data_IF_730040075508
#
_entry.id   IF_730040075508
#
_cell.length_a   1.000
_cell.length_b   1.000
_cell.length_c   1.000
_cell.angle_alpha   90.00
_cell.angle_beta   90.00
_cell.angle_gamma   90.00
#
_symmetry.space_group_name_H-M   'P 1'
#
loop_
_entity.id
_entity.type
_entity.pdbx_description
1 polymer ?
#
# COMPACT_ATOMS: atom_id res chain seq x y z
N UNK A 1 -20.72 -46.56 3.32
CA UNK A 1 -19.08 -46.49 3.71
C UNK A 1 -18.98 -45.51 2.78
N UNK A 2 -19.01 -43.97 3.01
CA UNK A 2 -18.91 -43.00 1.88
C UNK A 2 -17.53 -42.82 2.28
N UNK A 3 -16.64 -42.84 0.86
CA UNK A 3 -15.17 -42.29 1.24
C UNK A 3 -14.83 -40.65 1.21
N UNK A 4 -14.63 -40.13 1.68
CA UNK A 4 -14.49 -38.61 2.29
C UNK A 4 -13.23 -38.47 1.57
N UNK A 5 -13.79 -37.62 0.54
CA UNK A 5 -12.42 -36.95 -0.52
C UNK A 5 -11.00 -36.50 0.62
N UNK A 6 -10.13 -36.33 0.31
CA UNK A 6 -9.15 -35.96 1.13
C UNK A 6 -9.21 -34.07 0.56
N UNK A 7 -9.33 -33.41 1.69
CA UNK A 7 -9.29 -31.91 1.69
C UNK A 7 -8.43 -31.76 1.89
N UNK A 8 -7.61 -30.98 0.35
CA UNK A 8 -6.13 -30.29 -0.43
C UNK A 8 -5.86 -29.83 0.62
N UNK A 9 -4.43 -29.77 1.16
CA UNK A 9 -3.59 -28.53 2.35
C UNK A 9 -3.57 -28.01 1.15
N UNK A 10 -3.77 -26.76 1.59
CA UNK A 10 -4.08 -25.59 0.66
C UNK A 10 -3.10 -24.94 0.29
N UNK A 11 -2.73 -24.38 -0.79
CA UNK A 11 -1.08 -23.66 -1.18
C UNK A 11 -1.17 -22.42 -0.52
N UNK A 12 -0.43 -21.91 -0.01
CA UNK A 12 -0.19 -20.99 0.61
C UNK A 12 -0.60 -19.66 -0.01
N UNK A 13 -1.37 -18.56 0.48
CA UNK A 13 -2.14 -17.77 -0.70
C UNK A 13 -0.24 -16.67 -1.19
N UNK A 14 -0.98 -16.51 -2.35
CA UNK A 14 0.46 -15.86 -3.35
C UNK A 14 0.41 -14.38 -2.17
N UNK A 15 1.79 -14.04 -2.00
CA UNK A 15 2.08 -12.51 -1.52
C UNK A 15 2.58 -11.59 -2.82
N UNK A 16 1.67 -10.63 -2.52
CA UNK A 16 1.50 -9.45 -3.45
C UNK A 16 2.18 -7.96 -2.58
N UNK A 17 1.64 -7.89 -1.59
CA UNK A 17 1.53 -6.44 -0.98
C UNK A 17 3.32 -6.75 0.21
N UNK A 18 3.72 -6.04 0.76
CA UNK A 18 5.57 -5.88 0.98
C UNK A 18 5.47 -5.01 2.00
N UNK A 19 5.60 -4.90 3.28
CA UNK A 19 5.82 -3.60 3.57
C UNK A 19 7.15 -3.37 3.73
N UNK A 20 7.47 -1.89 3.75
CA UNK A 20 8.98 -1.59 3.50
C UNK A 20 10.11 -2.37 4.98
N UNK A 21 9.69 -2.85 6.19
CA UNK A 21 10.22 -3.38 6.60
C UNK A 21 10.55 -4.95 6.09
N UNK A 22 9.60 -5.69 5.32
CA UNK A 22 9.96 -6.71 4.88
C UNK A 22 10.19 -7.12 3.29
N UNK A 23 10.00 -6.07 2.78
CA UNK A 23 10.16 -5.75 1.18
C UNK A 23 11.99 -6.34 0.88
N UNK A 24 11.96 -6.95 -0.23
CA UNK A 24 13.60 -6.76 -0.34
C UNK A 24 14.44 -5.79 -1.30
N UNK A 25 14.66 -5.10 -0.84
CA UNK A 25 14.93 -3.96 -1.54
C UNK A 25 16.14 -3.94 -2.59
N UNK A 26 16.91 -5.19 -2.79
CA UNK A 26 17.37 -5.42 -3.95
C UNK A 26 16.49 -6.33 -5.05
N UNK A 27 15.35 -6.51 -4.64
CA UNK A 27 14.12 -6.90 -5.71
C UNK A 27 13.70 -6.21 -6.84
N UNK A 28 14.24 -5.08 -7.60
CA UNK A 28 13.75 -4.33 -8.22
C UNK A 28 12.47 -4.56 -9.51
N UNK A 29 13.03 -5.96 -9.71
CA UNK A 29 11.82 -6.75 -10.08
C UNK A 29 10.49 -6.74 -9.77
N UNK A 30 10.03 -7.38 -8.43
CA UNK A 30 9.33 -7.39 -7.91
C UNK A 30 8.27 -6.20 -7.10
N UNK A 31 9.55 -5.23 -6.45
CA UNK A 31 8.83 -3.99 -6.15
C UNK A 31 8.77 -2.93 -6.70
N UNK A 32 9.66 -2.82 -8.17
CA UNK A 32 9.86 -1.69 -8.47
C UNK A 32 11.20 -0.91 -8.29
N UNK A 33 11.57 0.04 -9.03
CA UNK A 33 12.84 0.57 -8.14
C UNK A 33 12.69 1.85 -7.34
N UNK A 34 11.43 2.36 -7.14
CA UNK A 34 10.94 3.39 -5.86
C UNK A 34 10.92 2.33 -4.69
N UNK A 35 9.99 0.99 -4.97
CA UNK A 35 9.61 0.35 -3.81
C UNK A 35 10.42 -0.34 -2.92
N UNK A 36 11.54 -1.07 -3.65
CA UNK A 36 12.54 -1.14 -3.64
C UNK A 36 13.69 -0.63 -2.47
N UNK A 37 13.69 0.78 -3.55
CA UNK A 37 14.85 2.04 -2.35
C UNK A 37 13.94 2.30 -1.51
N UNK A 38 12.88 2.25 -0.95
CA UNK A 38 11.90 2.61 0.13
C UNK A 38 12.13 1.43 1.39
N UNK A 39 12.14 0.05 0.65
CA UNK A 39 12.44 -0.66 2.10
C UNK A 39 13.71 -0.98 2.04
N UNK A 40 14.90 -0.42 1.21
CA UNK A 40 16.43 -0.52 1.42
C UNK A 40 16.47 0.72 2.37
N UNK A 41 16.25 1.95 2.16
CA UNK A 41 16.14 3.05 3.24
C UNK A 41 15.61 2.74 4.50
N UNK A 42 14.51 2.10 4.52
CA UNK A 42 14.10 1.78 5.68
C UNK A 42 14.79 0.57 6.58
N UNK A 43 14.92 -0.75 5.86
CA UNK A 43 15.77 -1.38 6.51
C UNK A 43 17.30 -0.95 6.85
N UNK A 44 17.93 -0.10 6.53
CA UNK A 44 19.26 0.50 6.86
C UNK A 44 18.67 1.98 8.03
N UNK A 45 17.86 1.72 8.49
CA UNK A 45 17.15 2.66 9.83
C UNK A 45 17.55 4.46 9.29
N UNK A 46 16.76 4.72 7.98
CA UNK A 46 16.35 6.20 7.54
C UNK A 46 15.17 6.46 7.93
N UNK A 47 15.21 7.32 8.59
CA UNK A 47 13.88 8.20 8.63
C UNK A 47 12.63 8.22 7.82
N UNK A 48 11.94 7.27 6.63
CA UNK A 48 11.30 6.51 5.89
C UNK A 48 10.13 6.44 6.39
N UNK A 49 8.85 7.46 6.57
CA UNK A 49 7.48 7.34 6.62
C UNK A 49 6.61 5.65 6.34
N UNK A 50 6.09 5.15 7.52
CA UNK A 50 5.65 3.50 7.17
C UNK A 50 5.34 3.71 5.81
N UNK A 51 5.55 2.94 4.89
CA UNK A 51 4.15 2.51 4.25
C UNK A 51 3.82 0.57 3.31
N UNK A 52 4.13 0.35 2.61
CA UNK A 52 3.96 -0.79 1.67
C UNK A 52 3.84 -0.49 0.23
N UNK A 53 4.49 -1.79 -0.41
CA UNK A 53 4.75 -1.99 -2.42
C UNK A 53 3.47 -3.19 -1.99
N UNK A 54 2.86 -2.18 -3.27
CA UNK A 54 1.85 -3.53 -4.06
C UNK A 54 3.06 -4.12 -5.26
N UNK A 55 3.52 -5.09 -5.39
CA UNK A 55 4.19 -5.44 -6.16
C UNK A 55 3.80 -5.86 -8.19
N UNK A 56 5.23 -5.95 -8.41
CA UNK A 56 4.79 -5.90 -9.77
C UNK A 56 3.88 -7.04 -10.71
N UNK A 57 4.08 -8.07 -9.61
CA UNK A 57 3.32 -9.36 -9.84
C UNK A 57 2.08 -9.26 -9.64
N UNK A 58 1.29 -8.35 -8.89
CA UNK A 58 0.01 -8.14 -8.76
C UNK A 58 -0.37 -7.48 -9.74
N UNK A 59 0.05 -6.35 -10.44
CA UNK A 59 -0.42 -6.05 -11.39
C UNK A 59 -0.10 -6.33 -12.63
N UNK A 60 1.04 -7.52 -13.23
CA UNK A 60 1.00 -8.86 -14.14
C UNK A 60 -0.14 -9.54 -14.04
N UNK A 61 -0.36 -9.68 -12.63
CA UNK A 61 -1.88 -10.87 -13.04
C UNK A 61 -3.21 -10.00 -13.04
N UNK A 62 -3.44 -8.95 -12.31
CA UNK A 62 -4.72 -8.31 -13.11
C UNK A 62 -4.11 -8.02 -14.62
N UNK A 63 -3.09 -7.76 -15.08
CA UNK A 63 -3.20 -7.45 -16.06
C UNK A 63 -3.52 -8.58 -17.24
N UNK A 64 -3.46 -9.58 -16.62
CA UNK A 64 -3.23 -11.02 -17.29
C UNK A 64 -4.70 -11.54 -17.57
N UNK A 65 -5.67 -11.08 -16.41
CA UNK A 65 -7.15 -11.06 -16.40
C UNK A 65 -7.55 -10.35 -17.19
N UNK A 66 -8.80 -11.31 -18.04
CA UNK A 66 -9.35 -10.62 -19.11
C UNK A 66 -10.31 -9.62 -18.60
N UNK A 67 -10.76 -9.94 -17.37
CA UNK A 67 -12.22 -9.23 -16.25
C UNK A 67 -11.54 -7.66 -16.05
N UNK A 68 -9.96 -7.70 -15.83
CA UNK A 68 -9.12 -6.84 -15.08
C UNK A 68 -9.75 -7.10 -13.85
N UNK A 69 -9.92 -8.03 -13.30
CA UNK A 69 -9.85 -8.47 -11.65
C UNK A 69 -8.54 -8.22 -11.24
N UNK A 70 -8.66 -7.48 -9.57
CA UNK A 70 -7.59 -7.90 -9.07
C UNK A 70 -7.55 -9.26 -8.62
N UNK A 71 -5.98 -10.03 -8.37
CA UNK A 71 -5.44 -11.41 -8.13
C UNK A 71 -6.43 -11.38 -6.82
N UNK A 72 -6.77 -13.00 -6.01
CA UNK A 72 -7.55 -12.84 -5.28
C UNK A 72 -5.66 -12.97 -3.77
N UNK A 73 -7.12 -12.60 -2.56
CA UNK A 73 -6.05 -11.58 -1.38
C UNK A 73 -5.61 -10.77 -1.65
N UNK A 74 -5.08 -9.96 -2.86
CA UNK A 74 -4.33 -8.47 -2.81
C UNK A 74 -4.99 -7.68 -1.54
N UNK A 75 -6.30 -7.49 -1.96
CA UNK A 75 -6.92 -6.42 -1.57
C UNK A 75 -7.45 -6.76 -0.05
N UNK A 76 -7.29 -8.23 0.85
CA UNK A 76 -6.70 -8.50 2.53
C UNK A 76 -5.50 -8.29 2.77
N UNK A 77 -4.49 -7.98 2.25
CA UNK A 77 -3.06 -7.42 2.17
C UNK A 77 -3.08 -6.42 2.14
N UNK A 78 -3.69 -6.19 1.67
CA UNK A 78 -3.75 -3.93 1.50
C UNK A 78 -4.33 -3.95 2.77
N UNK A 79 -5.63 -4.17 2.97
CA UNK A 79 -5.89 -4.53 4.32
C UNK A 79 -5.18 -4.55 5.69
N UNK A 80 -4.70 -5.56 5.51
CA UNK A 80 -3.34 -5.54 6.62
C UNK A 80 -2.41 -5.03 6.65
N UNK A 81 -2.09 -4.30 5.67
CA UNK A 81 -0.62 -3.71 5.57
C UNK A 81 -1.42 -2.23 5.78
N UNK A 82 -2.41 -1.65 5.65
CA UNK A 82 -3.41 -0.43 5.93
C UNK A 82 -3.38 -0.71 7.56
N UNK A 83 -3.40 -1.72 8.26
CA UNK A 83 -4.00 -1.66 9.76
C UNK A 83 -2.65 -1.63 10.14
N UNK A 84 -1.21 -1.51 10.10
CA UNK A 84 0.04 -1.91 10.55
C UNK A 84 0.43 0.07 10.09
N UNK A 85 -0.14 0.50 9.14
CA UNK A 85 0.36 1.43 9.14
C UNK A 85 -0.65 2.46 10.09
N UNK A 86 -1.61 2.15 10.15
CA UNK A 86 -2.59 3.03 11.28
C UNK A 86 -2.11 2.66 12.90
N UNK A 87 -1.47 1.51 13.17
CA UNK A 87 -0.68 1.71 14.32
C UNK A 87 0.41 1.92 14.33
N UNK A 88 1.23 1.99 13.25
CA UNK A 88 2.85 2.38 13.54
C UNK A 88 2.38 4.34 13.46
N UNK A 89 1.41 4.98 12.97
CA UNK A 89 1.15 6.61 13.27
C UNK A 89 0.26 6.64 13.96
N UNK A 90 -0.60 5.84 14.65
CA UNK A 90 -1.65 6.38 15.71
C UNK A 90 -2.73 6.89 15.01
N UNK A 91 -3.45 6.59 13.57
CA UNK A 91 -3.87 7.55 12.98
C UNK A 91 -4.66 6.44 12.00
N UNK A 92 -5.88 6.80 11.86
CA UNK A 92 -6.76 6.07 11.07
C UNK A 92 -7.32 6.30 9.82
N UNK A 93 -7.61 5.89 8.65
CA UNK A 93 -7.57 6.03 7.58
C UNK A 93 -9.38 6.20 7.64
N UNK A 94 -9.64 7.21 6.88
CA UNK A 94 -11.00 7.66 7.31
C UNK A 94 -11.63 8.61 8.28
N UNK A 95 -10.67 7.88 9.52
CA UNK A 95 -11.24 9.03 10.09
C UNK A 95 -11.52 9.76 10.51
N UNK A 96 -12.39 10.70 10.86
CA UNK A 96 -12.92 11.85 11.15
C UNK A 96 -11.93 13.01 11.90
N UNK A 97 -11.83 12.54 13.23
CA UNK A 97 -10.80 13.88 14.00
C UNK A 97 -8.92 13.28 13.60
N UNK A 98 -8.67 12.39 14.06
CA UNK A 98 -7.17 11.68 13.37
C UNK A 98 -7.15 10.97 12.19
N UNK A 99 -7.31 11.57 11.08
CA UNK A 99 -7.52 11.12 10.00
C UNK A 99 -5.56 10.79 9.49
N UNK A 100 -5.56 9.57 8.93
CA UNK A 100 -4.35 8.66 8.23
C UNK A 100 -4.78 9.16 6.66
N UNK A 101 -3.42 9.77 6.52
CA UNK A 101 -3.86 9.99 4.98
C UNK A 101 -2.45 9.56 4.49
N UNK A 102 -2.50 8.80 3.07
CA UNK A 102 -1.47 8.23 1.99
C UNK A 102 -0.87 8.81 1.13
N UNK A 103 0.25 8.85 0.81
CA UNK A 103 0.31 9.04 -1.11
C UNK A 103 0.22 7.52 -1.48
N UNK A 104 -0.37 7.49 -2.82
CA UNK A 104 -0.44 6.45 -3.77
C UNK A 104 0.82 6.74 -4.81
N UNK A 105 1.86 6.10 -4.97
CA UNK A 105 3.00 6.45 -5.98
C UNK A 105 3.34 5.26 -6.70
N UNK A 106 3.06 5.51 -8.21
CA UNK A 106 3.15 4.40 -9.11
C UNK A 106 5.18 3.97 -9.32
N UNK A 107 5.38 2.85 -9.53
CA UNK A 107 6.89 2.42 -9.78
C UNK A 107 6.80 0.98 -10.41
N UNK A 108 7.93 1.18 -11.48
CA UNK A 108 8.58 0.47 -12.49
C UNK A 108 9.38 -0.39 -12.15
N UNK A 109 9.87 -1.47 -12.60
CA UNK A 109 11.24 -2.17 -12.56
C UNK A 109 12.09 -1.42 -13.02
N UNK A 110 11.77 -0.47 -14.14
CA UNK A 110 12.22 0.59 -14.79
C UNK A 110 12.39 1.97 -14.58
N UNK A 111 13.16 2.49 -14.69
CA UNK A 111 12.70 3.97 -13.73
C UNK A 111 12.00 4.61 -15.66
N UNK A 112 10.94 5.52 -15.29
CA UNK A 112 9.89 5.83 -16.97
C UNK A 112 10.31 6.93 -15.81
N UNK A 113 10.98 8.17 -16.20
CA UNK A 113 10.56 9.98 -16.03
C UNK A 113 9.25 10.52 -16.79
N UNK A 114 8.31 10.98 -16.14
CA UNK A 114 7.22 11.87 -16.57
C UNK A 114 6.22 10.66 -17.06
N UNK A 115 6.53 9.17 -16.95
CA UNK A 115 5.12 8.63 -16.80
C UNK A 115 4.51 8.04 -15.71
N UNK A 116 5.03 8.08 -14.79
CA UNK A 116 4.00 7.61 -13.10
C UNK A 116 3.46 8.52 -12.40
N UNK A 117 2.17 8.13 -12.01
CA UNK A 117 1.49 9.12 -11.65
C UNK A 117 1.82 9.08 -9.63
N UNK A 118 1.17 10.27 -9.13
CA UNK A 118 1.49 10.39 -7.97
C UNK A 118 0.23 10.94 -7.23
N UNK A 119 -0.12 10.16 -6.02
CA UNK A 119 -1.70 10.69 -5.58
C UNK A 119 -1.34 11.35 -4.04
N UNK A 120 -1.63 12.46 -3.74
CA UNK A 120 -0.62 12.82 -2.24
C UNK A 120 -2.50 12.97 -1.77
N UNK A 121 -2.26 12.83 -0.44
CA UNK A 121 -3.24 13.47 0.48
C UNK A 121 -4.74 12.44 0.83
N UNK A 122 -4.25 10.91 -0.26
CA UNK A 122 -5.51 10.23 -0.56
C UNK A 122 -5.92 10.08 1.34
N UNK A 123 -7.69 9.79 1.26
CA UNK A 123 -8.50 9.97 2.25
C UNK A 123 -8.97 11.01 3.08
N UNK A 124 -8.95 11.75 2.56
CA UNK A 124 -9.36 13.30 2.46
C UNK A 124 -10.98 13.05 2.11
N UNK A 125 -11.84 13.45 2.68
CA UNK A 125 -13.30 13.74 2.13
C UNK A 125 -13.59 15.11 3.23
N UNK A 126 -15.26 15.21 3.32
CA UNK A 126 -16.23 16.54 4.04
C UNK A 126 -15.73 16.25 5.81
N UNK A 127 -15.47 15.03 6.14
CA UNK A 127 -15.35 14.56 7.31
C UNK A 127 -13.77 14.59 7.96
N UNK A 128 -12.95 14.00 7.05
CA UNK A 128 -11.29 14.23 7.72
C UNK A 128 -10.67 15.65 7.15
N UNK A 129 -11.56 16.31 6.29
CA UNK A 129 -10.82 17.42 5.90
C UNK A 129 -10.82 18.18 7.45
N UNK A 130 -12.12 17.90 8.35
CA UNK A 130 -12.21 18.62 9.87
C UNK A 130 -11.19 18.54 10.52
N UNK A 131 -11.08 17.54 11.11
CA UNK A 131 -10.03 16.82 11.75
C UNK A 131 -8.60 17.15 10.86
N UNK A 132 -8.46 16.96 9.49
CA UNK A 132 -6.90 17.63 9.19
C UNK A 132 -6.65 19.10 9.86
N UNK A 133 -7.57 19.82 9.47
CA UNK A 133 -7.72 22.19 10.00
C UNK A 133 -7.65 21.41 11.35
N UNK A 134 -8.35 20.73 12.21
CA UNK A 134 -8.31 21.24 14.03
C UNK A 134 -6.98 20.60 14.38
N UNK A 135 -6.29 19.79 13.83
CA UNK A 135 -5.09 19.05 14.12
C UNK A 135 -3.52 19.76 13.58
N UNK A 136 -3.95 20.44 12.71
CA UNK A 136 -3.08 21.05 12.14
C UNK A 136 -3.06 22.67 12.62
N UNK A 137 -4.20 23.14 13.48
CA UNK A 137 -4.51 24.66 13.41
C UNK A 137 -4.46 25.54 12.09
N UNK A 138 -4.62 25.39 11.14
CA UNK A 138 -4.27 25.71 9.11
C UNK A 138 -5.37 24.86 8.61
N UNK A 139 -6.47 26.46 8.73
CA UNK A 139 -7.31 26.16 7.54
C UNK A 139 -7.09 26.29 6.56
N UNK A 140 -6.39 27.06 5.85
CA UNK A 140 -6.42 27.31 4.49
C UNK A 140 -5.23 26.24 4.22
N UNK A 141 -4.28 24.91 5.05
CA UNK A 141 -3.84 23.97 4.76
C UNK A 141 -4.24 22.94 4.27
N UNK A 142 -5.28 22.83 5.35
CA UNK A 142 -6.79 22.00 4.66
C UNK A 142 -7.12 21.69 3.36
N UNK A 143 -7.84 23.06 3.14
CA UNK A 143 -8.02 22.88 1.82
C UNK A 143 -7.35 22.98 0.45
N UNK A 144 -6.00 23.04 0.70
CA UNK A 144 -4.74 23.75 -0.53
C UNK A 144 -4.80 21.87 -0.54
N UNK A 145 -5.05 20.98 0.19
CA UNK A 145 -4.16 19.60 0.39
C UNK A 145 -5.32 18.45 -0.35
#
# INVERSE_FOLDING_TARGET
MELEAPTAKGVPAKKYVFSFHEGDGKNKHLLGGKGANLCEMTQIGLNVPPGFVVSTEACLSYLAEPSRALPNGVMEQVRENMRALESATGKKFGHADKPLLVSVRSGSAMSMPGMMDTILNLGLNSQTLKGLIAQTGNERFGYDA
#
